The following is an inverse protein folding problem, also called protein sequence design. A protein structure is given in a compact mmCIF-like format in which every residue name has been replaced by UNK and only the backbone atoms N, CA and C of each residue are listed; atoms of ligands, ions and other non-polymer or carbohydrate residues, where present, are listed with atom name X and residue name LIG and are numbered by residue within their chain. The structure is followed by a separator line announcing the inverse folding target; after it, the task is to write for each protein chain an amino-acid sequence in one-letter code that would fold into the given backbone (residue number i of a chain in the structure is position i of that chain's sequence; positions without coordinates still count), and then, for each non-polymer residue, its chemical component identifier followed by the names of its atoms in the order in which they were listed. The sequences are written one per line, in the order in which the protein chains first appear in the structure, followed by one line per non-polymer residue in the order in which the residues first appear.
data_IF_054996477298
#
_entry.id   IF_054996477298
#
_cell.length_a   1.000
_cell.length_b   1.000
_cell.length_c   1.000
_cell.angle_alpha   90.00
_cell.angle_beta   90.00
_cell.angle_gamma   90.00
#
_symmetry.space_group_name_H-M   'P 1'
#
loop_
_entity.id
_entity.type
_entity.pdbx_description
1 polymer ?
#
# COMPACT_ATOMS: atom_id res chain seq x y z
N UNK A 1 5.11 -4.88 15.65
CA UNK A 1 4.95 -3.22 15.48
C UNK A 1 6.21 -3.19 14.29
N UNK A 2 7.39 -3.25 14.36
CA UNK A 2 8.53 -2.25 13.22
C UNK A 2 8.47 -3.82 11.90
N UNK A 3 8.11 -4.79 12.11
CA UNK A 3 7.93 -5.82 11.00
C UNK A 3 6.67 -4.71 10.01
N UNK A 4 5.88 -4.82 10.49
CA UNK A 4 4.21 -4.11 9.87
C UNK A 4 4.40 -2.61 8.54
N UNK A 5 4.89 -1.65 9.79
CA UNK A 5 5.19 -0.43 9.56
C UNK A 5 6.20 -0.66 8.24
N UNK A 6 7.36 -1.67 8.26
CA UNK A 6 7.97 -2.12 6.99
C UNK A 6 8.08 -2.90 6.04
N UNK A 7 6.59 -3.52 6.36
CA UNK A 7 6.27 -4.62 5.27
C UNK A 7 4.83 -3.94 4.73
N UNK A 8 4.34 -2.62 5.66
CA UNK A 8 3.34 -1.64 4.45
C UNK A 8 3.82 -0.36 3.93
N UNK A 9 5.20 -0.26 4.17
CA UNK A 9 5.67 0.37 3.21
C UNK A 9 6.27 -0.09 1.84
N UNK A 10 6.74 -1.28 1.75
CA UNK A 10 6.82 -2.09 0.91
C UNK A 10 5.68 -2.08 -0.34
N UNK A 11 4.20 -1.85 -0.23
CA UNK A 11 3.06 -1.83 -0.56
C UNK A 11 3.08 -1.00 -1.71
N UNK A 12 3.54 -0.02 -1.26
CA UNK A 12 4.00 1.36 -1.93
C UNK A 12 4.51 1.35 -3.04
N UNK A 13 5.67 -0.10 -3.00
CA UNK A 13 6.47 -0.13 -4.13
C UNK A 13 5.75 -0.81 -5.22
N UNK A 14 4.77 -1.50 -5.11
CA UNK A 14 4.40 -2.77 -6.13
C UNK A 14 3.25 -2.28 -7.03
N UNK A 15 2.46 -1.26 -7.00
CA UNK A 15 1.13 -0.90 -7.61
C UNK A 15 1.30 0.41 -8.83
N UNK A 16 1.97 0.00 -9.52
CA UNK A 16 1.55 0.36 -11.05
C UNK A 16 2.48 -0.75 -11.65
N UNK A 17 1.61 -1.06 -12.72
CA UNK A 17 2.02 -0.97 -14.44
C UNK A 17 0.66 -1.05 -14.59
N UNK A 18 0.45 -0.06 -15.76
CA UNK A 18 -0.58 0.11 -16.73
C UNK A 18 -0.84 -1.34 -17.41
N UNK A 19 -0.75 -2.81 -16.81
CA UNK A 19 -0.82 -3.76 -18.57
C UNK A 19 -2.42 -3.47 -18.75
N UNK A 20 -2.37 -2.70 -19.82
CA UNK A 20 -3.72 -2.57 -21.16
C UNK A 20 -3.83 -4.02 -20.94
N UNK A 21 -5.49 -4.27 -20.04
CA UNK A 21 -5.83 -5.72 -20.66
C UNK A 21 -6.52 -5.19 -22.25
N UNK A 22 -6.23 -5.86 -23.38
CA UNK A 22 -7.50 -6.91 -24.18
C UNK A 22 -8.85 -6.66 -23.78
N UNK A 23 -9.17 -6.04 -24.59
CA UNK A 23 -10.89 -7.00 -24.52
C UNK A 23 -10.86 -7.63 -25.00
N UNK A 24 -12.50 -8.44 -24.91
CA UNK A 24 -12.91 -9.60 -25.59
C UNK A 24 -12.70 -9.80 -27.05
N UNK A 25 -12.10 -10.73 -27.73
CA UNK A 25 -11.95 -10.80 -29.11
C UNK A 25 -12.79 -10.21 -29.99
N UNK A 26 -12.89 -8.97 -30.36
CA UNK A 26 -13.46 -8.97 -32.29
C UNK A 26 -12.31 -9.86 -33.00
N UNK A 27 -12.37 -10.63 -33.82
CA UNK A 27 -11.43 -11.30 -34.89
C UNK A 27 -10.13 -10.43 -35.00
N UNK A 28 -8.73 -11.25 -35.00
CA UNK A 28 -7.73 -10.97 -35.07
C UNK A 28 -7.34 -9.87 -36.63
N UNK A 29 -7.74 -8.23 -36.33
CA UNK A 29 -7.24 -7.14 -36.72
C UNK A 29 -5.64 -7.75 -36.47
N UNK A 30 -4.79 -8.04 -37.84
CA UNK A 30 -3.67 -7.27 -37.69
C UNK A 30 -3.24 -6.06 -37.09
N UNK A 31 -2.82 -5.99 -35.69
CA UNK A 31 -2.63 -4.13 -35.70
C UNK A 31 -1.07 -4.00 -36.25
N UNK A 32 -1.22 -2.98 -37.33
CA UNK A 32 -0.34 -2.07 -38.07
C UNK A 32 0.73 -1.78 -36.69
N UNK A 33 2.11 -1.52 -37.50
CA UNK A 33 3.45 -1.93 -36.07
C UNK A 33 3.04 -0.53 -36.30
N UNK A 34 3.11 0.24 -36.95
CA UNK A 34 3.21 1.72 -36.40
C UNK A 34 2.10 2.04 -35.41
N UNK A 35 1.07 1.55 -35.21
CA UNK A 35 -0.10 1.60 -34.50
C UNK A 35 0.66 1.09 -33.19
N UNK A 36 1.20 -0.14 -33.11
CA UNK A 36 1.60 -0.65 -31.89
C UNK A 36 2.73 0.00 -31.61
N UNK A 37 4.01 0.25 -32.20
CA UNK A 37 5.01 1.49 -31.89
C UNK A 37 4.28 2.47 -30.95
N UNK A 38 3.51 3.22 -31.29
CA UNK A 38 2.54 4.65 -30.87
C UNK A 38 2.02 3.80 -29.60
N UNK A 39 1.68 3.12 -29.48
CA UNK A 39 1.09 2.42 -28.14
C UNK A 39 2.11 1.94 -27.10
N UNK A 40 3.42 1.45 -27.76
CA UNK A 40 4.28 1.18 -26.79
C UNK A 40 5.28 2.65 -26.38
N UNK A 41 5.34 2.89 -27.23
CA UNK A 41 5.77 4.93 -26.69
C UNK A 41 5.08 5.64 -25.32
N UNK A 42 3.80 5.24 -25.83
CA UNK A 42 2.59 6.22 -24.83
C UNK A 42 3.13 5.78 -23.62
N UNK A 43 3.10 3.99 -23.75
CA UNK A 43 3.30 3.06 -22.31
C UNK A 43 4.17 3.68 -21.55
N UNK A 44 5.72 3.31 -22.39
CA UNK A 44 6.87 4.20 -21.67
C UNK A 44 6.58 5.52 -21.39
N UNK A 45 5.65 6.89 -21.67
CA UNK A 45 5.78 7.49 -21.29
C UNK A 45 4.86 7.90 -20.25
N UNK A 46 3.84 7.41 -20.01
CA UNK A 46 2.91 7.30 -18.84
C UNK A 46 3.66 6.55 -17.52
N UNK A 47 4.75 5.09 -18.03
CA UNK A 47 5.47 4.73 -17.25
C UNK A 47 6.16 5.95 -16.26
N UNK A 48 7.02 6.69 -16.99
CA UNK A 48 7.60 7.37 -16.81
C UNK A 48 7.49 8.47 -15.92
N UNK A 49 6.19 9.08 -16.51
CA UNK A 49 4.93 10.08 -15.83
C UNK A 49 4.85 9.60 -14.44
N UNK A 50 4.28 8.50 -14.02
CA UNK A 50 3.75 7.77 -13.38
C UNK A 50 4.80 7.40 -12.02
N UNK A 51 6.00 6.94 -12.73
CA UNK A 51 7.27 6.45 -11.55
C UNK A 51 7.57 8.01 -10.70
N UNK A 52 7.28 9.33 -10.94
CA UNK A 52 7.46 10.52 -10.52
C UNK A 52 6.75 10.38 -9.02
N UNK A 53 5.33 10.20 -9.37
CA UNK A 53 4.42 10.28 -7.83
C UNK A 53 4.80 8.80 -7.35
N UNK A 54 4.97 8.00 -7.63
CA UNK A 54 5.31 6.50 -6.68
C UNK A 54 6.43 6.57 -5.98
N UNK A 55 7.81 7.93 -6.40
CA UNK A 55 8.99 8.28 -6.35
C UNK A 55 8.30 9.37 -4.18
N UNK A 56 7.85 9.88 -5.37
CA UNK A 56 7.06 10.74 -4.15
C UNK A 56 6.41 10.22 -2.88
N UNK A 57 5.56 9.33 -2.89
CA UNK A 57 5.19 8.71 -1.92
C UNK A 57 5.76 7.66 -1.30
N UNK A 58 6.95 6.77 -1.80
CA UNK A 58 8.25 6.56 -1.45
C UNK A 58 8.89 7.36 -0.15
N UNK A 59 9.30 8.51 -0.57
CA UNK A 59 10.40 9.59 0.21
C UNK A 59 9.11 10.10 1.40
N UNK A 60 8.23 10.17 1.70
CA UNK A 60 7.07 10.61 2.17
C UNK A 60 7.07 9.05 3.03
N UNK A 61 6.84 8.02 2.99
CA UNK A 61 6.78 6.43 3.29
C UNK A 61 8.37 6.44 4.70
N UNK A 62 9.56 6.42 3.58
CA UNK A 62 10.41 6.94 4.59
C UNK A 62 10.74 7.27 5.73
N UNK A 63 10.21 9.18 5.05
CA UNK A 63 10.23 10.23 6.48
C UNK A 63 9.10 9.70 7.29
N UNK A 64 8.29 9.29 6.93
CA UNK A 64 7.16 8.11 7.93
C UNK A 64 8.17 7.12 9.56
N UNK A 65 8.73 6.36 8.08
CA UNK A 65 9.74 5.74 8.37
C UNK A 65 10.57 6.09 9.75
N UNK A 66 11.30 7.21 9.46
CA UNK A 66 12.04 7.79 10.09
C UNK A 66 11.59 8.38 12.00
N UNK A 67 10.52 8.97 11.22
CA UNK A 67 9.79 9.67 12.71
C UNK A 67 9.74 8.29 13.66
N UNK A 68 9.08 6.89 13.16
CA UNK A 68 9.12 5.93 13.97
C UNK A 68 10.48 5.62 15.04
N UNK A 69 11.89 5.85 14.45
CA UNK A 69 12.99 5.62 14.60
C UNK A 69 13.25 6.58 15.85
N UNK A 70 13.02 7.86 15.47
CA UNK A 70 13.12 8.85 15.95
C UNK A 70 12.51 8.70 17.51
N UNK A 71 11.24 7.90 17.66
CA UNK A 71 10.57 7.62 19.07
C UNK A 71 11.52 6.92 19.80
N UNK A 72 11.96 6.15 18.98
CA UNK A 72 13.02 5.10 20.19
C UNK A 72 14.31 6.00 20.82
N UNK A 73 14.71 6.92 20.00
CA UNK A 73 15.68 7.81 20.59
C UNK A 73 15.14 8.96 22.06
N UNK A 74 13.77 9.28 21.85
CA UNK A 74 13.45 10.44 22.62
C UNK A 74 12.77 9.40 23.17
N UNK A 75 12.50 8.28 23.24
CA UNK A 75 12.16 7.24 24.41
C UNK A 75 13.26 7.28 25.67
N UNK A 76 14.55 7.10 25.03
CA UNK A 76 16.10 6.68 25.59
C UNK A 76 16.62 7.81 26.32
N UNK A 77 15.88 9.03 25.52
CA UNK A 77 16.45 10.47 26.44
C UNK A 77 15.36 10.98 27.76
N UNK A 78 14.50 10.08 27.54
CA UNK A 78 13.24 10.23 28.93
C UNK A 78 13.50 9.40 29.91
N UNK A 79 13.81 8.04 29.69
CA UNK A 79 13.59 7.29 30.64
C UNK A 79 15.28 7.26 30.79
N UNK A 80 16.19 7.70 30.03
CA UNK A 80 18.14 8.40 30.97
C UNK A 80 17.61 9.33 31.95
N UNK A 81 16.50 10.29 32.08
CA UNK A 81 16.45 11.63 32.51
C UNK A 81 17.39 12.41 31.77
N UNK A 82 17.67 12.11 30.56
CA UNK A 82 18.62 13.46 29.86
C UNK A 82 18.13 14.40 29.44
N UNK A 83 16.98 15.30 29.87
CA UNK A 83 16.09 16.12 29.42
C UNK A 83 17.09 17.53 28.54
N UNK A 84 17.66 17.63 29.18
CA UNK A 84 18.49 18.97 28.32
C UNK A 84 19.59 18.47 27.35
N UNK A 85 19.86 17.25 27.11
CA UNK A 85 20.37 16.04 26.01
C UNK A 85 19.47 16.06 24.79
N UNK A 86 18.20 15.36 24.87
CA UNK A 86 17.46 15.27 24.51
C UNK A 86 16.61 16.70 23.78
N UNK A 87 16.19 17.67 25.02
CA UNK A 87 16.17 18.72 23.95
C UNK A 87 16.78 19.28 23.29
N UNK A 88 17.87 19.05 23.01
CA UNK A 88 18.99 19.77 22.48
C UNK A 88 19.40 19.18 21.07
N UNK A 89 19.24 17.53 20.89
CA UNK A 89 18.87 16.81 20.01
C UNK A 89 17.28 17.01 19.34
N UNK A 90 16.39 17.33 19.88
CA UNK A 90 15.14 17.30 19.90
C UNK A 90 15.03 18.46 18.76
N UNK A 91 15.66 19.61 19.24
CA UNK A 91 15.26 21.01 18.43
C UNK A 91 15.97 20.30 17.18
N UNK A 92 17.01 20.42 16.62
CA UNK A 92 18.08 20.26 15.65
C UNK A 92 17.01 19.40 14.41
N UNK A 93 16.86 17.97 15.26
CA UNK A 93 16.27 17.29 14.27
C UNK A 93 14.62 17.44 13.92
N UNK A 94 13.89 18.06 14.69
CA UNK A 94 12.66 18.49 14.39
C UNK A 94 12.91 19.64 13.07
N UNK A 95 13.70 20.72 13.07
CA UNK A 95 14.40 21.32 11.99
C UNK A 95 14.77 20.72 10.65
N UNK A 96 15.41 19.73 10.94
CA UNK A 96 15.80 18.60 9.55
C UNK A 96 14.31 18.09 9.15
N UNK A 97 13.57 17.32 9.95
CA UNK A 97 12.14 17.45 9.93
C UNK A 97 11.68 17.82 8.68
N UNK A 98 11.47 19.39 9.44
CA UNK A 98 10.35 19.98 9.10
C UNK A 98 10.80 20.29 7.52
N UNK A 99 12.26 20.80 6.93
CA UNK A 99 12.78 20.72 6.31
C UNK A 99 12.87 19.99 4.90
N UNK A 100 12.72 18.75 5.72
CA UNK A 100 12.41 17.20 4.64
C UNK A 100 11.18 17.00 4.59
N UNK A 101 10.08 17.20 4.75
CA UNK A 101 8.52 17.30 4.75
C UNK A 101 7.85 18.32 3.53
N UNK A 102 9.09 20.03 3.80
CA UNK A 102 8.76 20.87 2.84
C UNK A 102 9.24 20.31 1.54
N UNK A 103 10.63 19.77 1.60
CA UNK A 103 11.45 19.30 0.40
C UNK A 103 10.66 18.42 -0.31
N UNK A 104 9.56 17.60 0.05
CA UNK A 104 8.74 16.38 0.06
C UNK A 104 7.58 17.10 -0.60
N UNK A 105 7.27 17.87 -0.87
CA UNK A 105 5.80 18.87 -0.65
C UNK A 105 6.87 19.58 -1.95
N UNK A 106 7.17 20.18 -2.06
CA UNK A 106 8.08 21.31 -3.33
C UNK A 106 7.98 20.23 -4.40
N UNK A 107 8.91 18.79 -4.28
CA UNK A 107 8.96 18.03 -5.28
C UNK A 107 8.03 17.52 -5.83
N UNK A 108 6.86 17.43 -4.91
CA UNK A 108 5.47 17.02 -5.67
C UNK A 108 4.89 17.95 -6.61
N UNK A 109 4.86 19.29 -6.16
CA UNK A 109 4.12 20.43 -6.69
C UNK A 109 4.81 20.53 -8.08
N UNK A 110 6.59 20.27 -7.98
CA UNK A 110 6.90 20.36 -9.60
C UNK A 110 6.87 18.85 -10.08
N UNK A 111 6.76 17.72 -9.51
CA UNK A 111 5.50 16.80 -10.64
C UNK A 111 4.69 16.84 -11.09
N UNK A 112 3.17 17.64 -9.83
CA UNK A 112 1.87 17.56 -10.52
C UNK A 112 2.01 18.51 -11.13
N UNK A 113 2.64 19.84 -11.76
CA UNK A 113 3.15 20.53 -12.88
C UNK A 113 3.07 19.95 -13.99
N UNK A 114 3.38 18.60 -14.29
CA UNK A 114 3.89 17.89 -15.13
C UNK A 114 2.48 17.07 -15.93
N UNK A 115 2.32 17.67 -16.73
CA UNK A 115 0.72 16.66 -17.83
C UNK A 115 0.87 15.74 -18.20
N UNK A 116 -0.54 14.68 -17.93
CA UNK A 116 -0.29 13.64 -17.97
C UNK A 116 0.26 13.22 -19.42
N UNK A 117 0.88 12.18 -20.28
CA UNK A 117 1.00 12.33 -21.84
C UNK A 117 -0.32 12.37 -22.94
N UNK A 118 -0.35 12.70 -23.24
CA UNK A 118 -1.80 12.46 -24.31
C UNK A 118 -1.82 11.29 -25.07
N UNK A 119 -3.10 10.69 -24.71
CA UNK A 119 -3.20 9.47 -24.89
C UNK A 119 -3.44 9.61 -27.15
N UNK A 120 -2.16 8.14 -27.97
CA UNK A 120 -2.32 8.52 -28.86
C UNK A 120 -3.45 8.24 -29.71
N UNK A 121 -4.57 8.06 -29.14
CA UNK A 121 -5.92 7.42 -29.56
C UNK A 121 -7.33 7.14 -28.77
N UNK A 122 -7.94 7.85 -29.47
CA UNK A 122 -9.43 8.12 -28.71
C UNK A 122 -9.98 6.96 -27.95
N UNK A 123 -9.81 5.64 -27.96
CA UNK A 123 -9.93 4.53 -27.25
C UNK A 123 -9.33 4.50 -25.77
N UNK A 124 -8.09 5.28 -26.15
CA UNK A 124 -6.86 4.94 -24.94
C UNK A 124 -7.24 6.35 -24.05
N UNK A 125 -8.19 7.35 -24.37
CA UNK A 125 -8.47 8.49 -23.91
C UNK A 125 -8.94 8.43 -22.80
N UNK A 126 -10.60 7.00 -22.89
CA UNK A 126 -11.37 7.18 -22.10
C UNK A 126 -10.74 6.24 -20.42
N UNK A 127 -9.93 5.35 -21.24
CA UNK A 127 -8.95 4.69 -19.94
C UNK A 127 -7.83 5.76 -19.40
N UNK A 128 -7.28 6.37 -19.93
CA UNK A 128 -6.16 7.84 -19.43
C UNK A 128 -7.58 8.38 -18.92
N UNK A 129 -8.07 9.21 -18.77
CA UNK A 129 -8.90 9.98 -17.90
C UNK A 129 -8.83 9.20 -16.63
N UNK A 130 -8.96 7.94 -16.29
CA UNK A 130 -9.12 7.44 -15.22
C UNK A 130 -7.94 7.55 -14.27
N UNK A 131 -6.77 7.90 -14.80
CA UNK A 131 -5.37 8.16 -13.96
C UNK A 131 -4.84 9.04 -13.98
N UNK A 132 -6.11 10.36 -14.36
CA UNK A 132 -5.93 11.67 -14.13
C UNK A 132 -5.69 12.30 -13.00
N UNK A 133 -6.82 11.71 -12.41
CA UNK A 133 -6.94 11.53 -10.71
C UNK A 133 -5.71 11.30 -9.58
N UNK A 134 -4.54 10.77 -10.44
CA UNK A 134 -3.46 10.13 -9.85
C UNK A 134 -2.78 11.70 -8.87
N UNK A 135 -2.58 12.94 -9.56
CA UNK A 135 -1.96 13.98 -8.86
C UNK A 135 -2.65 14.50 -7.77
N UNK A 136 -4.41 14.25 -7.59
CA UNK A 136 -5.09 14.78 -6.94
C UNK A 136 -5.05 13.96 -5.60
N UNK A 137 -4.85 12.68 -6.24
CA UNK A 137 -4.87 11.75 -5.06
C UNK A 137 -3.67 11.64 -4.07
N UNK A 138 -2.54 11.34 -4.88
CA UNK A 138 -0.97 11.83 -4.16
C UNK A 138 -1.21 13.37 -2.98
N UNK A 139 -1.50 14.47 -4.02
CA UNK A 139 -1.94 15.69 -2.97
C UNK A 139 -2.13 15.47 -1.80
N UNK A 140 -3.64 14.84 -1.73
CA UNK A 140 -4.24 14.53 -0.42
C UNK A 140 -3.58 13.61 -0.06
N UNK A 141 -3.39 12.30 -0.01
CA UNK A 141 -2.37 11.75 0.42
C UNK A 141 -0.92 12.39 1.21
N UNK A 142 -0.33 13.19 0.73
CA UNK A 142 0.85 13.92 1.10
C UNK A 142 0.18 15.00 2.23
N UNK A 143 -0.84 15.63 1.91
CA UNK A 143 -1.32 16.79 3.13
C UNK A 143 -1.91 16.26 4.22
N UNK A 144 -2.49 14.84 4.07
CA UNK A 144 -2.65 14.12 4.92
C UNK A 144 -1.75 13.82 6.13
N UNK A 145 -0.69 13.29 5.61
CA UNK A 145 0.52 12.81 6.30
C UNK A 145 1.47 14.08 6.64
N UNK A 146 1.26 15.43 6.10
CA UNK A 146 2.09 16.24 6.63
C UNK A 146 1.61 16.35 7.87
N UNK A 147 0.00 16.97 8.10
CA UNK A 147 -0.14 17.38 9.50
C UNK A 147 -0.09 16.25 10.60
N UNK A 148 -0.20 14.78 10.10
CA UNK A 148 0.30 14.22 11.29
C UNK A 148 2.02 13.78 11.46
N UNK A 149 2.69 14.16 10.67
CA UNK A 149 3.97 14.27 10.31
C UNK A 149 4.41 15.60 11.77
N UNK A 150 3.71 16.57 11.44
CA UNK A 150 3.65 17.59 12.61
C UNK A 150 3.22 17.79 13.82
N UNK A 151 2.01 16.79 13.63
CA UNK A 151 2.00 16.63 15.18
C UNK A 151 3.01 15.76 16.29
N UNK A 152 3.16 14.41 15.19
CA UNK A 152 4.22 13.90 15.71
C UNK A 152 6.18 14.30 15.95
N UNK A 153 6.51 14.97 15.11
CA UNK A 153 7.65 15.79 15.05
C UNK A 153 7.58 16.62 16.76
N UNK A 154 6.35 17.35 17.04
CA UNK A 154 6.43 18.12 17.96
C UNK A 154 5.94 16.87 19.67
N UNK A 155 5.83 15.99 19.08
CA UNK A 155 5.45 15.00 20.32
C UNK A 155 6.84 14.02 20.33
N UNK A 156 7.64 13.70 19.35
CA UNK A 156 8.68 13.33 19.62
C UNK A 156 9.81 14.40 20.46
N UNK A 157 9.87 15.44 20.14
CA UNK A 157 10.62 16.60 20.63
C UNK A 157 9.99 16.66 22.06
N UNK A 158 8.97 16.93 22.57
CA UNK A 158 8.54 17.15 23.89
C UNK A 158 8.89 15.80 24.54
N UNK A 159 8.80 15.01 24.00
CA UNK A 159 9.04 13.50 24.98
C UNK A 159 10.50 13.20 25.31
N UNK A 160 11.03 13.80 24.62
CA UNK A 160 12.27 13.71 24.06
C UNK A 160 13.19 14.93 25.58
N UNK A 161 12.57 15.99 25.38
CA UNK A 161 12.27 17.19 26.61
C UNK A 161 11.89 16.32 27.94
N UNK A 162 11.42 15.45 28.33
CA UNK A 162 10.58 15.11 29.47
C UNK A 162 9.35 15.36 29.90
N UNK A 163 8.75 15.67 29.13
CA UNK A 163 7.52 15.32 29.10
C UNK A 163 6.53 14.36 29.17
N UNK A 164 5.97 14.61 30.75
CA UNK A 164 5.19 12.80 31.02
C UNK A 164 3.76 12.65 29.92
N UNK A 165 3.29 13.50 29.84
CA UNK A 165 1.71 13.71 28.79
C UNK A 165 2.36 13.38 27.79
N UNK A 166 3.15 14.01 27.02
CA UNK A 166 3.96 13.14 25.66
C UNK A 166 4.51 12.22 25.43
N UNK A 167 5.50 11.83 26.21
CA UNK A 167 5.53 10.12 26.38
C UNK A 167 4.71 9.27 26.80
N UNK A 168 3.62 9.42 27.51
CA UNK A 168 2.81 8.31 27.95
C UNK A 168 0.98 8.32 26.31
N UNK A 169 1.21 9.28 25.61
CA UNK A 169 0.87 9.39 24.71
C UNK A 169 1.26 8.61 23.11
N UNK A 170 2.57 8.40 23.45
CA UNK A 170 3.45 8.77 22.14
C UNK A 170 3.36 7.27 21.40
N UNK A 171 2.99 6.24 21.90
CA UNK A 171 2.69 4.97 21.52
C UNK A 171 1.12 4.60 20.52
N UNK A 172 0.45 5.97 21.26
CA UNK A 172 -1.35 5.82 20.91
C UNK A 172 -1.14 6.67 19.43
N UNK A 173 -0.21 7.66 19.22
CA UNK A 173 0.47 8.36 18.30
C UNK A 173 1.21 7.49 17.17
N UNK A 174 1.81 6.76 17.45
CA UNK A 174 3.02 5.69 16.76
C UNK A 174 1.78 4.99 15.33
N UNK A 175 0.66 4.50 16.59
CA UNK A 175 -0.39 3.46 15.81
C UNK A 175 -1.34 4.57 14.63
N UNK A 176 -1.67 5.76 15.06
CA UNK A 176 -2.26 6.67 13.95
C UNK A 176 -0.95 6.76 12.90
N UNK A 177 0.37 6.86 12.86
CA UNK A 177 1.46 6.92 11.78
C UNK A 177 1.19 5.28 10.57
N UNK A 178 1.14 4.55 11.39
CA UNK A 178 0.83 3.09 11.15
C UNK A 178 -0.31 2.75 9.88
N UNK A 179 -1.44 3.24 10.63
CA UNK A 179 -2.77 3.36 10.68
C UNK A 179 -2.55 4.42 8.71
N UNK A 180 -2.32 5.79 9.67
CA UNK A 180 -2.25 6.67 8.22
C UNK A 180 -1.47 5.76 6.40
N UNK A 181 -0.40 5.06 6.91
CA UNK A 181 0.68 4.61 5.98
C UNK A 181 -0.41 3.41 5.31
N UNK A 182 -0.91 2.59 5.63
CA UNK A 182 -1.74 1.65 5.25
C UNK A 182 -3.33 2.74 4.53
N UNK A 183 -3.88 3.13 4.85
CA UNK A 183 -4.87 4.09 4.20
C UNK A 183 -4.73 4.94 3.02
N UNK A 184 -2.77 5.56 2.87
CA UNK A 184 -2.56 5.74 1.76
C UNK A 184 -2.20 4.54 0.72
N UNK A 185 -1.62 3.62 1.31
CA UNK A 185 -1.57 2.70 0.31
C UNK A 185 -3.16 2.51 -0.13
N UNK A 186 -4.08 2.25 0.09
CA UNK A 186 -5.54 1.52 -0.09
C UNK A 186 -5.73 2.70 -0.93
N UNK A 187 -5.87 4.16 -0.88
CA UNK A 187 -5.75 5.15 -1.94
C UNK A 187 -5.09 4.73 -2.82
N UNK A 188 -3.86 4.61 -2.84
CA UNK A 188 -3.10 4.75 -4.27
C UNK A 188 -3.57 3.30 -5.07
N UNK A 189 -3.55 1.66 -4.42
CA UNK A 189 -4.40 0.82 -4.38
C UNK A 189 -5.80 1.31 -5.44
N UNK A 190 -6.37 1.81 -4.70
CA UNK A 190 -7.52 2.49 -5.53
C UNK A 190 -7.55 3.42 -7.04
N UNK A 191 -6.62 3.91 -6.88
CA UNK A 191 -5.81 4.79 -7.78
C UNK A 191 -5.80 3.65 -9.01
N UNK A 192 -5.01 2.51 -8.88
CA UNK A 192 -4.51 1.68 -9.37
C UNK A 192 -5.54 0.42 -10.27
N UNK A 193 -6.36 0.48 -9.05
CA UNK A 193 -7.62 -0.66 -9.62
C UNK A 193 -8.60 0.00 -10.50
N UNK A 194 -8.53 1.64 -10.81
CA UNK A 194 -9.86 1.92 -11.82
C UNK A 194 -8.57 2.34 -13.09
N UNK A 195 -7.49 1.96 -12.92
CA UNK A 195 -6.77 1.62 -14.61
C UNK A 195 -6.65 0.50 -14.84
N UNK A 196 -6.61 -0.47 -13.96
CA UNK A 196 -6.40 -2.15 -13.95
C UNK A 196 -7.55 -2.20 -14.99
N UNK A 197 -7.89 -3.04 -16.15
CA UNK A 197 -8.50 -3.33 -17.21
C UNK A 197 -9.66 -4.35 -16.05
N UNK A 198 -11.24 -4.54 -16.70
CA UNK A 198 -11.90 -5.58 -15.65
C UNK A 198 -11.71 -7.03 -16.00
N UNK A 199 -11.50 -7.70 -15.29
CA UNK A 199 -11.08 -8.81 -15.84
C UNK A 199 -9.62 -9.58 -16.01
N UNK A 200 -9.07 -8.25 -15.20
CA UNK A 200 -7.30 -8.80 -15.34
C UNK A 200 -6.74 -9.30 -13.83
N UNK A 201 -6.38 -10.52 -13.49
CA UNK A 201 -5.79 -10.79 -12.26
C UNK A 201 -5.32 -9.86 -11.13
N UNK A 202 -4.49 -8.69 -11.87
CA UNK A 202 -3.76 -7.66 -10.99
C UNK A 202 -5.50 -7.10 -10.17
N UNK A 203 -6.13 -6.56 -11.00
CA UNK A 203 -7.37 -5.90 -10.40
C UNK A 203 -7.78 -6.51 -9.01
N UNK A 204 -8.16 -7.77 -9.08
CA UNK A 204 -8.23 -8.60 -8.20
C UNK A 204 -7.83 -8.59 -7.20
N UNK A 205 -6.46 -8.56 -7.39
CA UNK A 205 -4.91 -8.80 -6.24
C UNK A 205 -5.42 -7.33 -5.65
N UNK A 206 -5.49 -6.03 -6.40
CA UNK A 206 -5.17 -4.87 -5.98
C UNK A 206 -6.55 -5.12 -5.03
N UNK A 207 -7.70 -5.57 -5.62
CA UNK A 207 -8.88 -5.36 -4.57
C UNK A 207 -8.32 -6.12 -3.45
N UNK A 208 -7.81 -7.37 -3.18
CA UNK A 208 -7.87 -8.52 -2.31
C UNK A 208 -6.72 -7.18 -1.24
N UNK A 209 -6.01 -7.11 -1.63
CA UNK A 209 -4.99 -6.56 -0.52
C UNK A 209 -5.57 -5.42 0.05
N UNK A 210 -6.43 -4.51 -0.69
CA UNK A 210 -7.49 -3.33 -0.36
C UNK A 210 -7.90 -4.02 0.93
N UNK A 211 -8.80 -4.71 0.69
CA UNK A 211 -9.23 -4.94 1.59
C UNK A 211 -8.88 -5.93 2.98
N UNK A 212 -7.85 -6.45 2.84
CA UNK A 212 -6.58 -7.06 3.49
C UNK A 212 -6.46 -5.81 4.33
N UNK A 213 -6.29 -4.97 3.79
CA UNK A 213 -5.36 -3.42 4.72
C UNK A 213 -6.80 -2.94 5.32
N UNK A 214 -7.83 -2.71 5.00
CA UNK A 214 -8.99 -2.21 5.26
C UNK A 214 -9.38 -2.85 7.29
N UNK A 215 -9.25 -4.51 7.15
CA UNK A 215 -9.28 -5.50 7.88
C UNK A 215 -7.90 -5.24 8.72
N UNK A 216 -6.81 -4.78 8.73
CA UNK A 216 -5.07 -4.26 9.50
C UNK A 216 -5.55 -3.36 10.31
N UNK A 217 -6.20 -2.08 9.45
CA UNK A 217 -6.65 -0.74 10.00
C UNK A 217 -7.58 -0.66 11.15
N UNK A 218 -9.12 -1.93 11.02
CA UNK A 218 -9.66 -1.85 11.98
C UNK A 218 -9.23 -2.94 13.37
N UNK A 219 -8.07 -3.81 12.73
CA UNK A 219 -7.25 -4.56 13.96
C UNK A 219 -6.64 -3.52 14.42
N UNK A 220 -5.53 -2.17 14.19
CA UNK A 220 -4.82 -1.02 14.79
C UNK A 220 -5.70 -0.32 15.53
N UNK A 221 -6.61 0.24 15.04
CA UNK A 221 -7.68 1.05 15.59
C UNK A 221 -8.15 -0.05 17.15
N UNK A 222 -8.60 -0.96 17.07
CA UNK A 222 -8.95 -1.53 18.46
C UNK A 222 -7.78 -1.87 19.34
N UNK A 223 -6.33 -2.18 18.47
CA UNK A 223 -5.34 -2.20 19.82
C UNK A 223 -5.01 -0.77 19.90
N UNK A 224 -4.98 0.29 19.69
CA UNK A 224 -4.40 1.67 20.19
C UNK A 224 -6.14 2.15 20.92
N UNK A 225 -7.39 1.30 20.80
CA UNK A 225 -8.26 1.73 21.62
C UNK A 225 -7.83 0.54 22.82
N UNK A 226 -8.00 -0.53 23.34
CA UNK A 226 -7.19 -1.34 24.25
C UNK A 226 -6.22 -0.62 24.89
N UNK A 227 -5.12 0.09 24.32
CA UNK A 227 -3.79 0.44 24.82
C UNK A 227 -4.14 1.94 25.48
N UNK A 228 -5.29 2.43 25.07
CA UNK A 228 -5.22 4.13 25.83
C UNK A 228 -6.77 3.28 27.06
N UNK A 229 -6.71 2.77 27.27
CA UNK A 229 -7.86 2.17 28.37
C UNK A 229 -9.10 2.60 27.59
N UNK A 230 -9.84 2.55 26.77
CA UNK A 230 -10.67 2.60 26.17
C UNK A 230 -11.81 1.67 25.91
N UNK A 231 -12.97 2.10 26.10
CA UNK A 231 -14.36 0.39 25.52
C UNK A 231 -13.77 0.22 24.21
N UNK A 232 -13.65 -1.17 24.21
CA UNK A 232 -13.67 -2.22 22.68
C UNK A 232 -14.86 -2.03 22.15
N UNK A 233 -15.78 -2.18 21.03
CA UNK A 233 -17.05 -2.36 20.41
C UNK A 233 -16.40 -3.42 19.86
N UNK A 234 -16.18 -4.61 20.34
CA UNK A 234 -15.83 -6.43 20.00
C UNK A 234 -16.62 -6.88 18.53
N UNK A 235 -18.02 -6.01 19.02
CA UNK A 235 -18.84 -6.80 17.83
C UNK A 235 -18.68 -6.17 16.49
N UNK A 236 -18.41 -4.93 16.65
CA UNK A 236 -18.30 -4.06 15.37
C UNK A 236 -16.94 -4.30 14.66
N UNK A 237 -16.06 -4.28 15.59
CA UNK A 237 -14.74 -5.28 15.16
C UNK A 237 -14.90 -6.06 14.92
N UNK A 238 -15.70 -7.45 15.04
CA UNK A 238 -15.70 -8.82 14.41
C UNK A 238 -16.05 -8.45 13.61
N UNK A 239 -17.81 -8.19 13.34
CA UNK A 239 -18.14 -7.92 11.79
C UNK A 239 -17.19 -6.85 10.92
N UNK A 240 -16.62 -6.22 11.38
CA UNK A 240 -15.74 -5.62 10.38
C UNK A 240 -14.57 -6.28 9.68
N UNK A 241 -13.76 -7.01 10.48
CA UNK A 241 -13.00 -7.98 9.89
C UNK A 241 -13.53 -9.34 9.22
N UNK A 242 -14.79 -9.64 9.63
CA UNK A 242 -15.67 -10.74 8.95
C UNK A 242 -15.34 -10.22 7.38
N UNK A 243 -16.53 -9.08 7.34
CA UNK A 243 -16.51 -8.40 6.03
C UNK A 243 -15.15 -8.03 5.44
N UNK A 244 -14.59 -8.00 5.59
CA UNK A 244 -13.41 -7.72 4.60
C UNK A 244 -12.52 -8.62 4.62
N UNK A 245 -12.42 -9.91 5.31
CA UNK A 245 -12.10 -10.96 4.63
C UNK A 245 -12.84 -11.80 3.76
N UNK A 246 -14.34 -11.52 3.92
CA UNK A 246 -15.07 -12.03 3.06
C UNK A 246 -14.69 -11.96 1.67
N UNK A 247 -14.62 -10.36 1.58
CA UNK A 247 -14.20 -9.61 0.52
C UNK A 247 -12.47 -9.99 -0.05
N UNK A 248 -11.96 -10.35 0.73
CA UNK A 248 -10.78 -10.90 0.11
C UNK A 248 -10.99 -12.15 -0.90
N UNK A 249 -11.53 -12.87 -0.04
CA UNK A 249 -11.76 -14.79 -0.16
C UNK A 249 -11.98 -14.50 -2.03
N UNK A 250 -13.43 -13.59 -1.78
CA UNK A 250 -14.29 -13.24 -2.92
C UNK A 250 -13.50 -12.94 -4.04
N UNK A 251 -12.34 -11.75 -3.90
CA UNK A 251 -11.37 -11.03 -5.03
C UNK A 251 -10.32 -12.23 -5.30
N UNK A 252 -9.61 -13.11 -4.25
CA UNK A 252 -8.74 -14.64 -4.78
C UNK A 252 -9.25 -15.30 -5.41
N UNK A 253 -10.97 -15.64 -5.78
CA UNK A 253 -11.59 -16.27 -6.41
C UNK A 253 -11.73 -15.99 -7.98
N UNK A 254 -11.98 -14.67 -7.38
CA UNK A 254 -12.21 -13.97 -8.84
C UNK A 254 -10.53 -13.60 -9.84
N UNK A 255 -9.85 -13.53 -9.24
CA UNK A 255 -8.14 -13.42 -9.74
C UNK A 255 -7.77 -14.99 -10.21
N UNK A 256 -8.10 -15.88 -9.65
CA UNK A 256 -7.86 -16.79 -10.06
C UNK A 256 -8.28 -17.38 -11.11
N UNK A 257 -9.67 -17.11 -11.40
CA UNK A 257 -10.00 -17.17 -12.85
C UNK A 257 -9.96 -16.40 -13.71
N UNK A 258 -9.19 -15.17 -13.29
CA UNK A 258 -8.78 -14.27 -14.17
C UNK A 258 -7.53 -14.72 -15.13
N UNK A 259 -6.49 -15.07 -13.85
CA UNK A 259 -5.56 -15.96 -14.36
C UNK A 259 -5.56 -16.79 -15.32
N UNK A 260 -6.69 -17.59 -15.00
CA UNK A 260 -6.84 -18.63 -16.06
C UNK A 260 -7.37 -18.62 -17.40
N UNK A 261 -8.14 -17.44 -17.37
CA UNK A 261 -8.68 -16.68 -18.38
C UNK A 261 -7.56 -15.69 -19.47
N UNK A 262 -6.74 -15.25 -18.32
CA UNK A 262 -5.82 -14.73 -19.29
C UNK A 262 -4.75 -15.67 -19.65
N UNK A 263 -4.38 -16.75 -19.15
CA UNK A 263 -3.62 -17.33 -19.95
C UNK A 263 -4.11 -18.59 -20.89
N UNK A 264 -5.39 -18.41 -20.94
CA UNK A 264 -6.22 -19.66 -22.10
C UNK A 264 -5.90 -18.28 -23.30
N UNK A 265 -6.01 -17.27 -23.13
CA UNK A 265 -6.31 -16.32 -23.99
C UNK A 265 -4.86 -16.08 -24.62
N UNK A 266 -3.48 -15.67 -23.65
CA UNK A 266 -2.60 -15.56 -24.13
C UNK A 266 -1.77 -16.72 -25.53
N UNK A 267 -2.48 -17.48 -24.98
CA UNK A 267 -2.49 -18.96 -25.86
C UNK A 267 -2.80 -18.73 -27.25
N UNK A 268 -4.03 -18.27 -27.32
CA UNK A 268 -4.71 -18.22 -28.33
C UNK A 268 -3.62 -16.81 -29.46
N UNK A 269 -2.87 -16.71 -29.40
CA UNK A 269 -1.71 -15.95 -30.01
C UNK A 269 -0.28 -16.53 -31.07
N UNK A 270 -0.66 -17.62 -31.59
CA UNK A 270 0.28 -18.16 -32.47
C UNK A 270 1.08 -17.49 -32.77
N UNK A 271 1.69 -16.41 -33.39
CA UNK A 271 2.57 -15.44 -33.34
C UNK A 271 3.82 -14.90 -32.18
N UNK A 272 3.09 -15.54 -30.74
CA UNK A 272 3.86 -15.36 -29.63
C UNK A 272 4.46 -16.58 -29.24
N UNK A 273 3.82 -17.78 -29.94
CA UNK A 273 4.23 -19.00 -29.35
C UNK A 273 5.92 -19.41 -29.42
N UNK A 274 6.17 -19.76 -28.50
CA UNK A 274 7.72 -19.71 -28.42
C UNK A 274 8.88 -18.68 -27.60
N UNK A 275 7.97 -17.53 -28.03
CA UNK A 275 8.59 -15.98 -27.31
C UNK A 275 9.07 -15.82 -26.00
N UNK A 276 10.41 -15.45 -25.71
CA UNK A 276 10.39 -14.64 -24.56
C UNK A 276 9.46 -14.13 -23.57
N UNK A 277 8.89 -13.37 -24.79
CA UNK A 277 7.51 -12.09 -24.02
C UNK A 277 6.14 -13.56 -23.79
N UNK A 278 5.87 -14.27 -24.31
CA UNK A 278 5.05 -14.92 -23.81
C UNK A 278 5.63 -15.86 -22.44
N UNK A 279 6.63 -16.34 -22.50
CA UNK A 279 7.33 -17.42 -21.29
C UNK A 279 7.30 -16.28 -20.45
N UNK A 280 7.81 -14.59 -20.48
CA UNK A 280 7.55 -13.67 -19.18
C UNK A 280 6.01 -13.78 -18.70
N UNK A 281 4.92 -13.66 -19.56
CA UNK A 281 4.11 -13.38 -19.06
C UNK A 281 3.26 -14.66 -18.75
N UNK A 282 3.59 -16.07 -18.98
CA UNK A 282 3.17 -17.15 -18.68
C UNK A 282 3.49 -17.02 -16.98
N UNK A 283 5.23 -16.92 -16.73
CA UNK A 283 5.69 -16.90 -15.56
C UNK A 283 4.49 -15.86 -14.57
N UNK A 284 4.81 -14.40 -15.19
CA UNK A 284 3.86 -13.32 -14.54
C UNK A 284 2.74 -14.20 -13.64
N UNK A 285 2.40 -14.67 -14.95
CA UNK A 285 0.86 -15.02 -14.64
C UNK A 285 0.55 -16.05 -13.74
N UNK A 286 1.61 -16.85 -13.68
CA UNK A 286 1.73 -18.06 -12.32
C UNK A 286 1.95 -17.61 -11.00
N UNK A 287 2.48 -15.93 -10.57
CA UNK A 287 2.42 -15.32 -9.29
C UNK A 287 1.45 -15.12 -8.90
N UNK A 288 0.04 -14.79 -9.21
CA UNK A 288 -1.38 -14.74 -8.91
C UNK A 288 -1.81 -15.95 -8.44
N UNK A 289 -1.86 -17.00 -8.27
CA UNK A 289 -2.05 -17.83 -7.67
C UNK A 289 -1.33 -17.82 -6.20
N UNK A 290 -0.10 -17.92 -5.89
CA UNK A 290 0.34 -17.64 -5.14
C UNK A 290 0.58 -16.42 -4.07
N UNK A 291 -0.25 -15.27 -4.63
CA UNK A 291 -0.88 -13.84 -4.07
C UNK A 291 -2.09 -14.46 -3.68
N UNK A 292 -3.18 -15.02 -4.51
CA UNK A 292 -4.30 -15.40 -3.88
C UNK A 292 -3.93 -16.49 -2.17
N UNK A 293 -3.32 -17.14 -2.49
CA UNK A 293 -2.76 -17.99 -1.36
C UNK A 293 -2.88 -17.32 -0.14
N UNK A 294 -1.46 -16.31 -0.68
CA UNK A 294 -1.12 -15.59 0.66
C UNK A 294 -2.52 -14.41 1.24
N UNK A 295 -2.70 -13.93 0.31
CA UNK A 295 -4.23 -12.94 0.78
C UNK A 295 -5.43 -13.79 1.86
N UNK A 296 -5.35 -15.23 1.12
CA UNK A 296 -6.58 -16.32 2.06
C UNK A 296 -6.06 -16.35 3.21
N UNK A 297 -4.29 -16.21 3.40
CA UNK A 297 -4.04 -16.86 4.67
C UNK A 297 -4.26 -15.77 5.58
N UNK A 298 -3.85 -14.58 4.64
CA UNK A 298 -4.62 -13.33 5.53
C UNK A 298 -6.13 -13.29 6.15
N UNK A 299 -6.85 -13.25 5.12
CA UNK A 299 -8.16 -13.59 5.56
C UNK A 299 -8.04 -14.31 6.70
N UNK A 300 -8.04 -16.12 6.33
CA UNK A 300 -8.19 -16.48 7.44
C UNK A 300 -7.83 -16.44 9.06
N UNK A 301 -6.49 -15.19 8.80
CA UNK A 301 -6.10 -14.79 10.22
C UNK A 301 -6.81 -13.79 10.91
N UNK A 302 -7.74 -12.91 10.05
CA UNK A 302 -8.56 -11.72 10.50
C UNK A 302 -10.31 -12.65 10.83
N UNK A 303 -10.48 -13.68 10.17
CA UNK A 303 -11.97 -15.04 10.56
C UNK A 303 -11.27 -15.50 11.80
N UNK A 304 -10.34 -16.28 11.79
CA UNK A 304 -9.98 -16.41 13.48
C UNK A 304 -9.81 -15.74 14.69
N UNK A 305 -9.44 -14.23 14.37
CA UNK A 305 -9.54 -13.43 15.44
C UNK A 305 -10.62 -13.14 15.49
N UNK A 306 -11.92 -12.76 14.81
CA UNK A 306 -13.21 -12.54 14.73
C UNK A 306 -13.94 -13.66 15.52
N UNK A 307 -13.32 -14.81 15.48
CA UNK A 307 -13.95 -16.04 15.61
C UNK A 307 -13.68 -16.40 17.43
N UNK A 308 -12.86 -15.60 17.87
CA UNK A 308 -11.82 -15.41 19.21
C UNK A 308 -12.80 -14.40 19.94
N UNK A 309 -12.91 -13.16 19.69
CA UNK A 309 -13.49 -11.93 19.68
C UNK A 309 -14.87 -12.65 20.25
N UNK A 310 -15.64 -13.33 19.22
CA UNK A 310 -16.69 -13.69 20.02
C UNK A 310 -17.09 -14.73 20.94
N UNK A 311 -15.67 -15.58 21.15
CA UNK A 311 -15.77 -16.45 21.86
C UNK A 311 -16.14 -15.82 23.67
N UNK A 312 -16.85 -16.76 24.91
CA UNK A 312 -16.28 -16.26 25.71
C UNK A 312 -14.88 -15.89 26.58
N UNK A 313 -14.93 -14.24 26.68
CA UNK A 313 -13.95 -13.45 27.31
C UNK A 313 -13.42 -12.57 26.79
N UNK A 314 -13.14 -11.79 27.20
CA UNK A 314 -12.43 -10.13 27.10
C UNK A 314 -11.30 -10.38 26.01
N UNK A 315 -11.16 -9.90 24.60
CA UNK A 315 -10.15 -9.77 23.41
C UNK A 315 -8.82 -8.88 25.26
N UNK A 316 -7.81 -9.68 24.99
CA UNK A 316 -6.52 -8.44 25.14
C UNK A 316 -6.09 -8.04 23.85
N UNK A 317 -5.04 -7.29 24.94
CA UNK A 317 -4.03 -5.97 24.06
C UNK A 317 -3.16 -7.25 23.58
N UNK A 318 -2.58 -7.98 24.44
CA UNK A 318 -1.22 -9.34 23.65
C UNK A 318 -1.96 -10.01 22.27
N UNK A 319 -3.66 -10.09 22.46
CA UNK A 319 -3.80 -11.57 21.81
C UNK A 319 -4.13 -10.32 20.13
N UNK A 320 -4.32 -9.30 19.98
CA UNK A 320 -4.37 -8.45 18.98
C UNK A 320 -2.83 -8.32 18.31
N UNK A 321 -1.85 -7.75 19.27
CA UNK A 321 -0.39 -7.67 18.76
C UNK A 321 -0.19 -8.93 18.21
N UNK A 322 -0.36 -10.16 19.32
CA UNK A 322 -0.01 -11.50 18.43
C UNK A 322 -0.35 -11.79 17.11
N UNK A 323 -1.68 -11.31 17.17
CA UNK A 323 -2.27 -11.56 15.83
C UNK A 323 -1.51 -10.58 14.51
N UNK A 324 -1.90 -9.20 15.22
CA UNK A 324 -0.97 -8.36 14.06
C UNK A 324 0.54 -8.77 13.72
N UNK A 325 1.16 -9.30 14.12
CA UNK A 325 2.89 -9.72 13.93
C UNK A 325 2.56 -10.25 13.03
N UNK A 326 1.56 -11.49 13.13
CA UNK A 326 1.57 -13.23 12.26
C UNK A 326 1.26 -12.59 10.97
N UNK A 327 0.14 -11.82 10.81
CA UNK A 327 -0.40 -10.99 9.74
C UNK A 327 0.84 -10.18 9.44
N UNK A 328 1.93 -9.41 9.86
CA UNK A 328 2.69 -8.58 9.27
C UNK A 328 3.77 -9.62 8.62
N UNK A 329 4.39 -10.77 9.13
CA UNK A 329 5.01 -11.87 8.43
C UNK A 329 3.80 -12.48 6.70
N UNK A 330 2.82 -12.58 7.61
CA UNK A 330 2.33 -13.19 5.85
C UNK A 330 2.04 -11.18 4.90
N UNK A 331 2.36 -10.46 5.40
CA UNK A 331 2.34 -9.50 4.33
C UNK A 331 3.53 -9.21 3.45
N UNK A 332 4.91 -9.89 4.70
CA UNK A 332 6.30 -9.71 4.12
C UNK A 332 6.42 -10.48 3.03
N UNK A 333 5.57 -12.28 3.05
CA UNK A 333 5.30 -12.84 1.89
C UNK A 333 4.99 -12.22 0.76
N UNK A 334 3.52 -11.86 0.57
CA UNK A 334 3.12 -10.99 0.01
C UNK A 334 3.99 -10.16 -1.28
N UNK A 335 4.29 -9.26 -0.07
CA UNK A 335 5.50 -8.10 -0.93
C UNK A 335 6.85 -9.18 -2.31
N UNK A 336 7.05 -10.15 -1.53
CA UNK A 336 8.42 -10.89 -2.01
C UNK A 336 7.79 -11.63 -3.32
N UNK A 337 6.73 -11.82 -3.07
CA UNK A 337 5.77 -11.98 -4.42
C UNK A 337 5.58 -11.54 -5.47
N UNK A 338 5.35 -9.96 -5.11
CA UNK A 338 5.18 -8.99 -6.13
C UNK A 338 6.62 -8.51 -6.33
N UNK A 339 8.03 -8.53 -5.41
CA UNK A 339 8.76 -8.30 -6.22
C UNK A 339 9.42 -9.18 -7.28
N UNK A 340 9.20 -10.34 -7.12
CA UNK A 340 9.30 -11.36 -7.75
C UNK A 340 8.90 -11.10 -9.53
N UNK A 341 7.52 -10.78 -9.11
CA UNK A 341 6.48 -10.41 -10.61
C UNK A 341 7.22 -9.78 -10.97
N UNK A 342 7.64 -8.49 -10.35
CA UNK A 342 8.28 -7.30 -11.08
C UNK A 342 9.48 -7.64 -11.84
N UNK A 343 10.17 -8.44 -11.51
CA UNK A 343 11.99 -8.69 -12.26
C UNK A 343 11.63 -9.94 -13.09
N UNK A 344 10.05 -10.45 -13.23
CA UNK A 344 10.06 -11.17 -14.32
C UNK A 344 9.26 -10.11 -15.76
N UNK A 345 8.62 -8.82 -15.36
CA UNK A 345 8.88 -8.01 -16.55
C UNK A 345 9.83 -7.29 -16.59
N UNK A 346 11.21 -7.17 -16.22
CA UNK A 346 12.15 -6.60 -16.65
C UNK A 346 13.35 -7.17 -17.02
N UNK A 347 13.04 -8.30 -17.62
CA UNK A 347 13.78 -9.24 -18.08
C UNK A 347 13.17 -10.13 -19.63
#
# INVERSE_FOLDING_TARGET
MKKLAAATAALVLGAAWPELASAAPAAPVASDPATAAKVQAYIAQVALWSQAYYASVNDQTDALTELTDALETAGAYYESGRRKDGAAWAQRWSEEQKQRWDAIQKRFDEIAAVPLPPAPMPDLTARVAKIADTPTIVARYLSQNRALADRMIKRIAATAGGDEKAAASITGEMMDVTIAMIEGENQMISASTLAAAPGHPQRDLMDASRHSNLAMIALLQAEKTLLLDQPLDEAALAARLRQQATAVELSTRSMEKATRTTLAQSRLFPELAGTPLLAGIEKMLATYPESAAAEREIAAAFIDLAARIDAPGAIDLDSLIATGDHIGTLVEKRLTIDAQRRAYLQN
#
